data_IF_540681593354
#
_entry.id   IF_540681593354
#
_cell.length_a   1.000
_cell.length_b   1.000
_cell.length_c   1.000
_cell.angle_alpha   90.00
_cell.angle_beta   90.00
_cell.angle_gamma   90.00
#
_symmetry.space_group_name_H-M   'P 1'
#
loop_
_entity.id
_entity.type
_entity.pdbx_description
1 polymer ?
#
# COMPACT_ATOMS: atom_id res chain seq x y z
N UNK A 1 -7.17 5.44 -0.70
CA UNK A 1 -8.43 5.98 0.59
C UNK A 1 -8.24 4.16 0.83
N UNK A 2 -9.21 3.14 0.33
CA UNK A 2 -9.29 1.86 0.74
C UNK A 2 -8.32 1.43 1.25
N UNK A 3 -7.11 1.07 0.81
CA UNK A 3 -5.72 0.35 1.27
C UNK A 3 -5.72 0.80 2.61
N UNK A 4 -4.99 2.48 2.44
CA UNK A 4 -4.56 3.11 3.53
C UNK A 4 -5.38 2.89 4.80
N UNK A 5 -6.93 3.20 4.65
CA UNK A 5 -7.30 3.09 6.11
C UNK A 5 -7.77 1.58 6.39
N UNK A 6 -7.43 0.84 5.62
CA UNK A 6 -7.64 -0.62 5.64
C UNK A 6 -6.28 -1.10 6.82
N UNK A 7 -4.78 -0.96 6.39
CA UNK A 7 -3.73 -1.27 6.85
C UNK A 7 -3.77 -0.04 8.32
N UNK A 8 -4.18 0.91 8.16
CA UNK A 8 -4.57 1.82 9.50
C UNK A 8 -5.25 1.45 10.85
N UNK A 9 -6.12 0.81 10.07
CA UNK A 9 -7.33 -0.02 10.82
C UNK A 9 -6.64 -1.86 11.54
N UNK A 10 -6.10 -2.23 10.44
CA UNK A 10 -5.56 -3.35 10.78
C UNK A 10 -3.81 -2.66 11.44
N UNK A 11 -3.60 -1.68 11.48
CA UNK A 11 -1.46 -1.74 12.71
C UNK A 11 -2.71 -0.28 13.85
N UNK A 12 -3.74 -0.30 13.83
CA UNK A 12 -4.37 0.54 15.12
C UNK A 12 -4.42 -0.20 16.32
N UNK A 13 -5.70 -1.62 15.20
CA UNK A 13 -5.82 -3.08 16.02
C UNK A 13 -5.09 -3.20 16.51
N UNK A 14 -4.61 -3.74 15.63
CA UNK A 14 -3.28 -4.49 16.57
C UNK A 14 -2.04 -4.43 17.84
N UNK A 15 -1.99 -2.77 17.80
CA UNK A 15 -1.22 -1.95 18.83
C UNK A 15 -1.58 -1.46 19.92
N UNK A 16 -2.97 -1.26 19.57
CA UNK A 16 -3.74 -0.81 21.17
C UNK A 16 -4.86 -1.63 21.52
N UNK A 17 -5.45 -2.58 20.49
CA UNK A 17 -6.89 -3.37 21.60
C UNK A 17 -6.11 -4.61 21.74
N UNK A 18 -6.28 -4.73 23.29
CA UNK A 18 -5.41 -5.70 23.93
C UNK A 18 -6.07 -6.92 23.74
N UNK A 19 -7.78 -6.99 23.49
CA UNK A 19 -8.37 -8.21 23.02
C UNK A 19 -7.94 -9.11 21.74
N UNK A 20 -7.44 -7.74 20.92
CA UNK A 20 -6.42 -8.63 20.06
C UNK A 20 -5.01 -9.13 19.89
N UNK A 21 -4.11 -8.10 21.07
CA UNK A 21 -3.03 -8.91 21.41
C UNK A 21 -2.94 -10.21 22.13
N UNK A 22 -3.93 -9.98 22.72
CA UNK A 22 -4.18 -11.68 23.33
C UNK A 22 -4.24 -12.60 22.35
N UNK A 23 -5.13 -12.29 21.79
CA UNK A 23 -5.19 -13.45 20.53
C UNK A 23 -4.12 -13.73 19.87
N UNK A 24 -3.04 -12.63 19.08
CA UNK A 24 -2.39 -12.75 18.56
C UNK A 24 -1.02 -13.56 19.48
N UNK A 25 -0.76 -13.40 20.73
CA UNK A 25 0.08 -13.84 21.71
C UNK A 25 -0.27 -15.11 21.81
N UNK A 26 -1.88 -15.50 21.63
CA UNK A 26 -2.46 -17.06 22.19
C UNK A 26 -1.57 -17.83 20.90
N UNK A 27 -1.81 -17.02 19.44
CA UNK A 27 -1.34 -17.70 18.29
C UNK A 27 0.30 -17.87 17.93
N UNK A 28 0.58 -16.50 18.61
CA UNK A 28 1.90 -16.65 18.53
C UNK A 28 2.54 -16.16 19.42
N UNK A 29 3.36 -16.99 20.63
CA UNK A 29 3.79 -17.17 22.33
C UNK A 29 5.19 -16.67 22.42
N UNK A 30 5.63 -17.00 21.15
CA UNK A 30 6.75 -16.40 21.05
C UNK A 30 7.70 -15.27 20.63
N UNK A 31 6.11 -14.52 19.70
CA UNK A 31 6.85 -13.39 18.54
C UNK A 31 6.42 -12.19 19.02
N UNK A 32 7.20 -11.23 18.92
CA UNK A 32 6.83 -9.77 19.21
C UNK A 32 5.44 -9.46 18.27
N UNK A 33 4.92 -8.41 18.81
CA UNK A 33 3.92 -7.98 17.91
C UNK A 33 4.28 -6.82 16.68
N UNK A 34 3.55 -7.43 15.82
CA UNK A 34 4.08 -7.50 14.45
C UNK A 34 4.10 -5.68 13.66
N UNK A 35 3.48 -4.73 14.72
CA UNK A 35 3.09 -3.58 14.77
C UNK A 35 3.97 -2.94 15.56
N UNK A 36 4.79 -1.72 14.80
CA UNK A 36 5.29 -0.70 15.68
C UNK A 36 5.06 0.46 15.60
N UNK A 37 5.25 1.33 16.40
CA UNK A 37 4.64 3.08 16.33
C UNK A 37 5.04 3.58 15.05
N UNK A 38 5.85 3.52 14.72
CA UNK A 38 6.29 4.02 12.84
C UNK A 38 5.31 3.39 12.14
N UNK A 39 4.99 2.02 11.98
CA UNK A 39 3.88 2.20 11.07
C UNK A 39 2.98 2.54 10.96
N UNK A 40 2.33 2.89 12.06
CA UNK A 40 0.80 3.63 12.12
C UNK A 40 1.02 5.37 11.91
N UNK A 41 2.01 5.80 12.13
CA UNK A 41 2.47 7.11 11.93
C UNK A 41 2.46 7.52 10.63
N UNK A 42 2.81 6.50 10.03
CA UNK A 42 3.28 6.50 8.43
C UNK A 42 1.68 5.87 8.16
N UNK A 43 0.76 5.15 8.09
CA UNK A 43 -0.32 4.99 7.84
C UNK A 43 -1.09 6.22 8.01
N UNK A 44 -1.47 6.71 8.93
CA UNK A 44 -2.32 7.93 9.06
C UNK A 44 -1.42 9.21 8.29
N UNK A 45 -0.46 9.46 8.02
CA UNK A 45 0.43 10.25 7.68
C UNK A 45 -0.24 10.25 5.46
N UNK A 46 -0.27 9.07 5.47
CA UNK A 46 -0.56 8.34 3.92
C UNK A 46 -1.68 8.43 3.78
N UNK A 47 -2.71 8.45 5.10
CA UNK A 47 -3.95 8.59 4.91
C UNK A 47 -4.58 10.00 4.64
N UNK A 48 -3.74 10.70 5.55
CA UNK A 48 -4.04 12.54 5.57
C UNK A 48 -3.76 13.00 4.14
N UNK A 49 -2.37 12.16 3.38
CA UNK A 49 -2.71 12.66 2.26
C UNK A 49 -3.25 12.23 1.50
N UNK A 50 -3.50 11.02 1.34
CA UNK A 50 -5.20 11.14 0.11
C UNK A 50 -5.69 11.43 0.24
N UNK A 51 -6.58 11.45 1.59
CA UNK A 51 -7.43 12.82 2.15
C UNK A 51 -7.31 14.34 1.24
N UNK A 52 -6.14 14.95 1.57
CA UNK A 52 -5.98 16.20 0.75
C UNK A 52 -5.70 15.76 -0.41
N UNK A 53 -5.10 14.85 -1.33
CA UNK A 53 -5.19 14.75 -2.74
C UNK A 53 -6.66 14.20 -3.40
N UNK A 54 -7.90 13.86 -2.69
CA UNK A 54 -8.55 13.69 -3.39
C UNK A 54 -9.57 15.18 -2.95
N UNK A 55 -9.44 15.74 -2.12
CA UNK A 55 -10.05 17.40 -2.09
C UNK A 55 -9.13 18.25 -3.14
N UNK A 56 -8.08 17.79 -3.34
CA UNK A 56 -7.07 18.41 -4.52
C UNK A 56 -8.04 17.92 -5.90
N UNK A 57 -8.38 16.48 -6.32
CA UNK A 57 -8.80 16.26 -7.17
C UNK A 57 -10.24 16.79 -7.44
N UNK A 58 -10.72 16.97 -6.39
CA UNK A 58 -12.65 18.20 -6.48
C UNK A 58 -11.99 19.77 -6.89
N UNK A 59 -10.81 20.29 -6.42
CA UNK A 59 -10.06 21.93 -6.42
C UNK A 59 -10.15 21.78 -7.91
N UNK A 60 -9.12 20.97 -8.13
CA UNK A 60 -8.43 21.23 -9.80
C UNK A 60 -9.05 20.34 -10.61
N UNK A 61 -8.67 21.24 -12.19
CA UNK A 61 -9.85 21.23 -13.68
C UNK A 61 -9.22 19.35 -13.56
N UNK A 62 -10.31 18.70 -13.89
CA UNK A 62 -10.30 17.75 -13.99
C UNK A 62 -10.60 16.95 -15.60
N UNK A 63 -10.72 18.05 -16.38
CA UNK A 63 -10.53 17.44 -18.19
C UNK A 63 -11.83 16.72 -17.99
N UNK A 64 -11.85 15.58 -19.22
CA UNK A 64 -12.55 14.52 -19.61
C UNK A 64 -12.31 13.37 -18.78
N UNK A 65 -11.68 13.49 -17.48
CA UNK A 65 -11.51 12.15 -16.96
C UNK A 65 -12.91 11.43 -16.35
N UNK A 66 -12.89 10.08 -17.00
CA UNK A 66 -14.00 9.41 -16.39
C UNK A 66 -13.67 7.88 -15.94
N UNK A 67 -14.32 7.54 -14.64
CA UNK A 67 -13.97 6.90 -13.24
C UNK A 67 -13.60 5.48 -14.51
N UNK A 68 -12.56 4.69 -14.34
CA UNK A 68 -12.89 3.08 -14.67
C UNK A 68 -13.77 2.22 -13.83
N UNK A 69 -14.53 1.60 -15.08
CA UNK A 69 -15.23 0.76 -14.47
C UNK A 69 -14.74 -0.44 -14.36
N UNK A 70 -13.66 -0.80 -14.36
CA UNK A 70 -12.85 -2.15 -14.11
C UNK A 70 -12.14 -1.54 -12.36
N UNK A 71 -12.17 -0.42 -12.11
CA UNK A 71 -11.60 0.12 -10.78
C UNK A 71 -12.31 -0.20 -10.04
N UNK A 72 -13.94 0.31 -10.61
CA UNK A 72 -14.87 0.65 -9.80
C UNK A 72 -15.47 -0.97 -9.33
N UNK A 73 -15.54 -1.43 -10.33
CA UNK A 73 -16.32 -3.32 -10.02
C UNK A 73 -15.59 -3.65 -8.74
N UNK A 74 -13.71 -3.69 -9.22
CA UNK A 74 -12.83 -4.13 -7.77
C UNK A 74 -13.10 -3.07 -6.85
N UNK A 75 -13.36 -2.51 -6.53
CA UNK A 75 -13.82 -1.66 -5.28
C UNK A 75 -15.41 -2.24 -4.61
N UNK A 76 -16.27 -2.41 -5.36
CA UNK A 76 -17.28 -2.65 -5.36
C UNK A 76 -17.36 -4.25 -4.79
N UNK A 77 -16.37 -5.09 -4.81
CA UNK A 77 -16.01 -6.89 -4.76
C UNK A 77 -15.55 -6.28 -3.65
N UNK A 78 -14.53 -5.59 -3.51
CA UNK A 78 -13.55 -5.69 -2.32
C UNK A 78 -14.70 -5.06 -1.00
N UNK A 79 -15.36 -3.99 -1.28
CA UNK A 79 -16.61 -3.71 -0.22
C UNK A 79 -17.39 -4.68 -0.18
N UNK A 80 -17.59 -6.00 -1.07
CA UNK A 80 -18.57 -6.60 -0.38
C UNK A 80 -17.93 -7.94 0.20
N UNK A 81 -16.41 -8.21 0.24
CA UNK A 81 -15.74 -8.98 0.60
C UNK A 81 -15.53 -7.89 1.96
N UNK A 82 -15.29 -7.11 2.67
CA UNK A 82 -15.41 -6.33 3.85
C UNK A 82 -16.82 -6.26 4.58
N UNK A 83 -17.51 -6.29 3.87
CA UNK A 83 -19.07 -6.51 4.75
C UNK A 83 -19.66 -8.03 5.12
N UNK A 84 -18.83 -9.14 4.30
CA UNK A 84 -18.90 -10.20 4.38
C UNK A 84 -17.91 -10.63 5.87
N UNK A 85 -16.43 -10.24 5.88
CA UNK A 85 -16.07 -10.66 6.82
C UNK A 85 -16.14 -9.93 7.70
N UNK A 86 -17.06 -8.76 8.22
CA UNK A 86 -17.48 -8.14 9.19
C UNK A 86 -18.84 -8.71 9.63
N UNK A 87 -19.46 -9.36 8.81
CA UNK A 87 -20.83 -10.30 9.04
C UNK A 87 -19.96 -11.55 9.96
N UNK A 88 -18.75 -12.44 9.48
CA UNK A 88 -18.35 -13.38 10.12
C UNK A 88 -18.14 -13.28 11.37
N UNK A 89 -17.12 -11.96 11.91
CA UNK A 89 -16.73 -11.56 13.68
C UNK A 89 -18.10 -11.43 14.11
N UNK A 90 -19.03 -10.94 13.28
CA UNK A 90 -20.29 -10.70 14.22
C UNK A 90 -21.01 -12.07 14.62
N UNK A 91 -21.17 -12.85 14.08
CA UNK A 91 -21.17 -14.32 14.30
C UNK A 91 -20.95 -14.98 14.71
N UNK A 92 -19.31 -14.46 15.25
CA UNK A 92 -18.14 -15.11 15.89
C UNK A 92 -17.68 -16.68 14.99
N UNK A 93 -18.04 -16.70 14.07
CA UNK A 93 -17.75 -17.38 12.61
C UNK A 93 -15.48 -16.99 12.94
N UNK A 94 -15.04 -16.27 12.51
CA UNK A 94 -14.28 -15.90 12.71
C UNK A 94 -13.53 -14.48 13.82
N UNK A 95 -12.46 -14.37 14.32
CA UNK A 95 -12.09 -13.52 15.37
C UNK A 95 -11.17 -12.36 15.13
N UNK A 96 -11.62 -11.27 15.50
CA UNK A 96 -11.26 -10.12 15.07
C UNK A 96 -9.61 -9.88 14.73
N UNK A 97 -9.02 -10.23 15.36
CA UNK A 97 -7.82 -10.61 14.43
C UNK A 97 -7.58 -11.36 13.09
N UNK A 98 -8.46 -12.09 12.96
CA UNK A 98 -8.61 -12.86 11.10
C UNK A 98 -8.58 -11.80 10.31
N UNK A 99 -9.94 -11.02 10.98
CA UNK A 99 -10.35 -9.87 9.99
C UNK A 99 -9.68 -8.49 9.80
N UNK A 100 -8.71 -8.18 10.66
CA UNK A 100 -7.70 -7.27 11.06
C UNK A 100 -6.39 -7.99 10.22
N UNK A 101 -6.23 -8.97 9.44
CA UNK A 101 -5.48 -10.30 8.93
C UNK A 101 -6.01 -9.89 7.65
N UNK A 102 -7.17 -9.96 7.20
CA UNK A 102 -7.86 -9.99 5.97
C UNK A 102 -7.51 -7.86 5.80
N UNK A 103 -7.57 -6.77 6.42
CA UNK A 103 -7.74 -5.83 6.23
C UNK A 103 -6.12 -5.75 5.24
N UNK A 104 -5.22 -6.26 6.38
CA UNK A 104 -3.98 -6.26 5.63
C UNK A 104 -3.23 -6.39 4.45
N UNK A 105 -3.99 -8.00 4.28
CA UNK A 105 -3.97 -8.49 2.91
C UNK A 105 -4.75 -7.72 1.99
N UNK A 106 -5.73 -7.46 2.34
CA UNK A 106 -6.39 -6.14 1.37
C UNK A 106 -5.58 -4.92 0.57
N UNK A 107 -5.39 -4.54 1.90
CA UNK A 107 -3.96 -3.53 1.20
C UNK A 107 -2.48 -3.75 0.74
N UNK A 108 -2.04 -4.89 0.77
CA UNK A 108 -1.45 -5.80 -0.28
C UNK A 108 -1.77 -5.77 -1.27
N UNK A 109 -2.86 -6.14 -1.74
CA UNK A 109 -3.18 -6.49 -3.62
C UNK A 109 -3.80 -5.20 -3.52
N UNK A 110 -4.15 -4.11 -2.88
CA UNK A 110 -4.29 -2.59 -3.89
C UNK A 110 -2.92 -2.37 -4.49
N UNK A 111 -2.19 -2.65 -3.85
CA UNK A 111 -0.84 -2.25 -3.66
C UNK A 111 -0.40 -3.07 -5.09
N UNK A 112 -0.83 -4.08 -5.34
CA UNK A 112 -0.41 -5.20 -6.68
C UNK A 112 -1.04 -4.37 -7.91
N UNK A 113 -2.46 -4.17 -7.28
CA UNK A 113 -3.23 -4.04 -8.09
C UNK A 113 -3.36 -2.48 -8.96
N UNK A 114 -2.82 -1.45 -8.36
CA UNK A 114 -1.89 -0.24 -8.65
C UNK A 114 -0.95 -0.29 -9.47
N UNK A 115 0.07 -0.82 -8.80
CA UNK A 115 1.56 -1.36 -9.57
C UNK A 115 2.10 -1.88 -11.03
N UNK A 116 1.25 -2.82 -11.18
CA UNK A 116 0.83 -3.80 -12.37
C UNK A 116 0.55 -2.93 -13.52
N UNK A 117 -0.76 -2.19 -13.45
CA UNK A 117 -1.27 -1.94 -14.46
C UNK A 117 -0.26 -0.61 -14.79
N UNK A 118 0.18 0.33 -13.80
CA UNK A 118 0.72 1.51 -14.23
C UNK A 118 2.39 1.34 -14.51
N UNK A 119 3.00 -0.45 -14.34
CA UNK A 119 4.13 -0.70 -14.97
C UNK A 119 4.02 -1.00 -16.57
N UNK A 120 2.73 -1.45 -16.89
CA UNK A 120 2.33 -1.60 -18.13
C UNK A 120 1.64 -0.74 -19.06
N UNK A 121 1.15 0.34 -18.16
CA UNK A 121 1.20 1.67 -18.76
C UNK A 121 2.11 2.11 -19.20
N UNK A 122 3.00 2.73 -18.43
CA UNK A 122 4.87 3.15 -19.09
C UNK A 122 4.98 2.26 -19.62
N UNK A 123 5.12 0.84 -19.80
CA UNK A 123 5.68 0.19 -21.25
C UNK A 123 4.80 0.49 -22.70
N UNK A 124 3.30 0.45 -22.50
CA UNK A 124 2.73 0.94 -23.45
C UNK A 124 2.87 2.38 -24.09
N UNK A 125 2.58 2.86 -23.21
CA UNK A 125 3.12 4.79 -23.35
C UNK A 125 4.11 5.06 -24.03
N UNK A 126 5.58 4.12 -23.69
CA UNK A 126 6.96 4.42 -23.67
C UNK A 126 7.13 5.73 -22.74
N UNK A 127 6.24 6.38 -21.97
CA UNK A 127 6.98 7.78 -21.16
C UNK A 127 6.39 7.72 -20.08
N UNK A 128 7.09 8.40 -18.76
CA UNK A 128 6.56 8.28 -17.43
C UNK A 128 6.40 10.17 -17.41
N UNK A 129 6.03 10.49 -18.38
CA UNK A 129 5.30 12.00 -17.75
C UNK A 129 4.40 11.96 -16.96
N UNK A 130 4.07 13.11 -16.27
CA UNK A 130 3.26 13.23 -14.96
C UNK A 130 3.15 12.81 -13.91
N UNK A 131 4.33 11.78 -13.87
CA UNK A 131 4.42 11.23 -12.61
C UNK A 131 6.04 11.62 -12.18
N UNK A 132 5.34 11.71 -10.28
CA UNK A 132 6.14 12.50 -9.52
C UNK A 132 7.38 11.30 -9.07
N UNK A 133 8.90 11.52 -9.52
CA UNK A 133 9.96 10.34 -9.28
C UNK A 133 10.74 10.50 -8.37
N UNK A 134 9.97 11.74 -7.42
CA UNK A 134 10.89 12.23 -5.89
C UNK A 134 9.93 11.19 -5.16
N UNK A 135 8.09 10.74 -5.33
CA UNK A 135 7.71 9.64 -4.60
C UNK A 135 8.08 8.65 -4.78
N UNK A 136 8.39 8.08 -5.52
CA UNK A 136 8.90 6.96 -5.91
C UNK A 136 10.30 6.26 -5.30
N UNK A 137 11.10 7.63 -4.88
CA UNK A 137 12.39 7.03 -4.58
C UNK A 137 11.78 7.02 -2.68
N UNK A 138 10.98 8.23 -2.17
CA UNK A 138 10.64 8.09 -1.10
C UNK A 138 10.23 6.66 -0.42
N UNK A 139 8.98 6.19 -1.25
CA UNK A 139 8.52 4.71 -1.02
C UNK A 139 10.34 3.77 -0.95
N UNK A 140 10.95 3.66 -1.92
CA UNK A 140 11.80 2.76 -2.18
C UNK A 140 12.46 3.30 -0.97
N UNK A 141 13.05 3.87 -0.36
CA UNK A 141 14.06 4.21 0.96
C UNK A 141 12.82 4.01 2.21
N UNK A 142 11.54 4.20 2.41
CA UNK A 142 10.75 3.84 3.10
C UNK A 142 10.54 1.95 3.46
N UNK A 143 10.52 1.98 2.04
CA UNK A 143 10.29 0.23 2.17
C UNK A 143 12.01 -0.64 2.25
N UNK A 144 12.66 0.05 2.33
CA UNK A 144 14.26 -0.29 2.42
C UNK A 144 14.43 -0.70 4.02
N UNK A 145 14.28 0.97 4.52
CA UNK A 145 14.18 0.67 5.88
C UNK A 145 13.16 -0.07 6.67
N UNK A 146 11.74 -0.46 6.32
CA UNK A 146 11.04 -0.92 7.04
C UNK A 146 11.59 -2.43 7.00
N UNK A 147 12.28 -2.68 5.77
CA UNK A 147 12.67 -4.42 5.37
C UNK A 147 13.79 -4.54 6.41
N UNK A 148 15.02 -3.24 6.79
CA UNK A 148 15.80 -3.63 7.35
C UNK A 148 15.54 -3.56 9.21
N UNK A 149 14.22 -2.47 9.16
CA UNK A 149 14.00 -2.65 10.86
C UNK A 149 13.37 -3.95 11.27
N UNK A 150 12.53 -4.72 10.28
CA UNK A 150 11.79 -5.99 10.55
C UNK A 150 13.24 -6.99 10.72
N UNK A 151 14.36 -6.92 9.79
CA UNK A 151 15.61 -7.71 9.75
C UNK A 151 16.17 -7.78 11.56
N UNK A 152 16.36 -6.44 11.92
CA UNK A 152 17.28 -5.89 12.89
C UNK A 152 16.24 -6.47 13.80
N UNK A 153 14.96 -6.60 14.20
CA UNK A 153 13.72 -6.69 15.26
C UNK A 153 14.10 -8.01 15.29
N UNK A 154 13.85 -9.07 14.31
CA UNK A 154 13.84 -10.57 14.06
C UNK A 154 15.23 -10.92 14.80
N UNK A 155 16.76 -10.44 14.39
CA UNK A 155 18.30 -10.74 15.03
C UNK A 155 18.14 -10.28 16.42
N UNK A 156 17.06 -9.06 16.59
CA UNK A 156 17.54 -8.85 18.27
C UNK A 156 16.95 -10.05 19.34
N UNK A 157 15.82 -10.29 18.85
CA UNK A 157 15.43 -10.95 19.56
C UNK A 157 14.62 -12.49 19.42
N UNK A 158 15.88 -13.01 18.10
CA UNK A 158 16.07 -14.28 17.64
C UNK A 158 14.43 -14.82 17.68
N UNK A 159 13.91 -14.03 16.53
CA UNK A 159 12.88 -14.67 16.35
C UNK A 159 12.63 -14.65 14.47
N UNK A 160 12.53 -15.11 13.72
CA UNK A 160 13.11 -15.15 12.62
C UNK A 160 11.83 -15.56 11.68
N UNK A 161 10.75 -16.25 12.62
CA UNK A 161 9.21 -16.36 12.40
C UNK A 161 8.54 -15.18 12.29
N UNK A 162 8.64 -14.48 13.10
CA UNK A 162 8.12 -12.98 13.05
C UNK A 162 7.85 -12.32 11.84
N UNK A 163 9.14 -12.05 10.75
CA UNK A 163 9.68 -11.53 9.61
C UNK A 163 8.30 -12.23 8.64
N UNK A 164 8.11 -13.30 8.82
CA UNK A 164 7.27 -14.00 7.95
C UNK A 164 5.41 -13.86 8.44
N UNK A 165 5.92 -14.08 10.07
CA UNK A 165 4.65 -13.86 10.91
C UNK A 165 3.31 -12.50 10.48
N UNK A 166 3.99 -11.47 9.81
CA UNK A 166 3.39 -10.36 9.02
C UNK A 166 3.73 -10.23 8.02
N UNK A 167 3.00 -11.23 6.90
CA UNK A 167 2.69 -11.66 5.54
C UNK A 167 2.71 -10.10 4.79
N UNK A 168 2.09 -9.69 5.46
CA UNK A 168 1.20 -8.41 4.39
C UNK A 168 2.50 -6.94 5.07
N UNK A 169 3.46 -7.24 6.01
CA UNK A 169 4.20 -6.45 6.27
C UNK A 169 5.26 -6.58 5.34
N UNK A 170 6.06 -7.54 5.46
CA UNK A 170 6.90 -7.88 4.39
C UNK A 170 6.71 -8.06 3.23
N UNK A 171 5.25 -8.49 2.49
CA UNK A 171 5.12 -8.59 1.35
C UNK A 171 4.92 -6.60 0.80
N UNK A 172 4.28 -6.01 1.60
CA UNK A 172 4.69 -4.41 1.49
C UNK A 172 5.95 -4.28 0.37
N UNK A 173 6.81 -4.22 2.27
CA UNK A 173 8.36 -3.70 1.67
C UNK A 173 8.82 -4.12 0.36
N UNK A 174 9.07 -6.14 0.06
CA UNK A 174 8.92 -6.22 -1.19
C UNK A 174 8.65 -6.32 -2.08
N UNK A 175 7.35 -6.08 -2.42
CA UNK A 175 6.63 -5.55 -3.70
C UNK A 175 6.88 -4.24 -4.18
N UNK A 176 6.83 -3.50 -2.73
CA UNK A 176 7.33 -1.69 -2.49
C UNK A 176 8.64 -1.79 -3.61
N UNK A 177 9.94 -2.16 -3.00
CA UNK A 177 10.97 -2.38 -3.38
C UNK A 177 11.32 -2.46 -5.07
N UNK A 178 10.42 -3.81 -5.29
CA UNK A 178 10.70 -4.41 -6.96
C UNK A 178 10.46 -3.38 -7.68
N UNK A 179 8.95 -3.18 -7.52
CA UNK A 179 8.28 -2.08 -7.85
C UNK A 179 9.40 -0.51 -8.45
N UNK A 180 9.23 -0.19 -7.37
CA UNK A 180 9.97 1.09 -7.11
C UNK A 180 11.41 0.74 -8.54
N UNK A 181 12.38 -0.17 -8.16
CA UNK A 181 13.46 -0.40 -8.99
C UNK A 181 12.73 -0.07 -10.37
N UNK A 182 11.90 -1.07 -10.58
CA UNK A 182 11.07 -1.25 -12.31
C UNK A 182 10.69 0.25 -12.27
N UNK A 183 10.45 1.23 -11.86
CA UNK A 183 9.51 2.56 -12.13
C UNK A 183 11.05 3.53 -12.20
N UNK A 184 11.82 3.08 -11.53
CA UNK A 184 13.23 4.09 -11.80
C UNK A 184 14.15 3.96 -13.32
N UNK A 185 13.69 2.66 -13.66
CA UNK A 185 14.55 1.89 -14.90
C UNK A 185 13.67 2.62 -15.70
N UNK A 186 12.32 2.60 -15.72
CA UNK A 186 11.15 3.26 -16.79
C UNK A 186 11.67 4.61 -16.79
N UNK A 187 11.90 5.07 -15.88
CA UNK A 187 12.05 6.64 -16.07
C UNK A 187 13.13 7.09 -16.39
N UNK A 188 14.22 6.21 -15.93
CA UNK A 188 15.80 7.11 -15.94
C UNK A 188 16.38 6.23 -17.64
N UNK A 189 16.24 4.65 -17.93
CA UNK A 189 16.73 3.93 -18.73
C UNK A 189 16.01 4.04 -20.03
N UNK A 190 14.68 3.03 -19.15
CA UNK A 190 13.87 3.33 -21.03
C UNK A 190 12.98 4.40 -21.54
N UNK A 191 12.93 5.21 -20.37
CA UNK A 191 11.52 6.14 -21.21
C UNK A 191 12.38 7.35 -20.58
N UNK A 192 13.44 7.96 -20.97
CA UNK A 192 13.95 9.14 -20.25
C UNK A 192 13.19 10.02 -21.58
N UNK A 193 13.10 11.22 -20.50
CA UNK A 193 12.51 12.17 -21.32
C UNK A 193 13.61 12.89 -22.39
N UNK A 194 13.24 12.84 -23.33
CA UNK A 194 14.14 13.38 -24.37
C UNK A 194 13.25 15.14 -25.08
N UNK A 195 14.63 16.03 -24.68
CA UNK A 195 14.54 17.60 -24.12
C UNK A 195 13.96 18.03 -26.05
N UNK A 196 13.68 16.99 -26.93
CA UNK A 196 12.59 17.28 -27.97
C UNK A 196 11.17 17.62 -27.78
N UNK A 197 10.51 16.73 -26.93
CA UNK A 197 9.35 16.98 -27.14
C UNK A 197 8.68 17.67 -26.33
N UNK A 198 9.86 19.81 -25.82
CA UNK A 198 9.47 20.44 -25.01
C UNK A 198 9.88 21.69 -26.43
N UNK A 199 9.63 21.44 -27.52
CA UNK A 199 10.00 21.93 -28.74
C UNK A 199 8.77 22.21 -30.07
N UNK A 200 7.40 21.30 -29.54
CA UNK A 200 5.83 21.23 -30.00
C UNK A 200 5.22 22.57 -29.13
N UNK A 201 5.19 23.63 -29.92
CA UNK A 201 4.20 24.92 -29.45
C UNK A 201 2.86 24.01 -28.88
N UNK A 202 2.33 23.99 -27.69
CA UNK A 202 1.29 23.77 -27.14
C UNK A 202 0.21 24.72 -27.65
N UNK A 203 0.20 24.93 -28.59
CA UNK A 203 -1.04 25.36 -29.78
C UNK A 203 -1.55 24.18 -30.55
N UNK A 204 -3.23 24.20 -30.06
CA UNK A 204 -4.24 22.96 -30.32
C UNK A 204 -4.56 22.64 -29.35
N UNK A 205 -5.47 22.53 -28.92
CA UNK A 205 -6.59 21.85 -27.76
C UNK A 205 -6.46 22.00 -26.21
#
# INVERSE_FOLDING_TARGET
MVGYLSYTIFTIGMYYIPEIIMEYMKRYPRSLIPVTFNDIAFNIHGTIAIIVTIFQCFVYTRGNQKISITGAVILIAMGIAYFTSLLLVYFDNIHWIDFLYFCSYIKLLITLLKYIPQAYLNYKRKSTDGWSIGGVFLDLLGGLFSMLQMILDSHNYDDWVSVFGNPSKFGLGFFSIVFQFMFIAQHYILYRPTKHRDLIPTDYF
#
